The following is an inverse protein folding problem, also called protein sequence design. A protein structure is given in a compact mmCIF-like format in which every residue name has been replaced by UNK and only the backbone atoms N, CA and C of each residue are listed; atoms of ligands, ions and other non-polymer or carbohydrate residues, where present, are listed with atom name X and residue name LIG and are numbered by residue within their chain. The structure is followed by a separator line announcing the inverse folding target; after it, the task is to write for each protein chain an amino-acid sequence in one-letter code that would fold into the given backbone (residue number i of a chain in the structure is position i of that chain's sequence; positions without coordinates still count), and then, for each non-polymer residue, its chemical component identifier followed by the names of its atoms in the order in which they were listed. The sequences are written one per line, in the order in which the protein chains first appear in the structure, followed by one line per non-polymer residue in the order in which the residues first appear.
data_IF_966242206475
#
_entry.id   IF_966242206475
#
_cell.length_a   1.000
_cell.length_b   1.000
_cell.length_c   1.000
_cell.angle_alpha   90.00
_cell.angle_beta   90.00
_cell.angle_gamma   90.00
#
_symmetry.space_group_name_H-M   'P 1'
#
loop_
_entity.id
_entity.type
_entity.pdbx_description
1 polymer ?
#
# COMPACT_ATOMS: atom_id res chain seq x y z
N UNK A 1 26.16 49.78 2.23
CA UNK A 1 25.94 48.59 3.00
C UNK A 1 24.52 48.36 2.86
N UNK A 2 23.53 49.60 2.93
CA UNK A 2 22.41 49.29 2.88
C UNK A 2 21.60 48.88 1.93
N UNK A 3 21.80 48.68 1.09
CA UNK A 3 21.45 48.30 -0.92
C UNK A 3 22.03 46.85 -0.61
N UNK A 4 23.30 46.34 -0.37
CA UNK A 4 23.90 44.99 -0.32
C UNK A 4 22.44 44.12 0.26
N UNK A 5 22.70 44.70 1.57
CA UNK A 5 21.34 43.65 2.31
C UNK A 5 20.23 43.49 2.02
N UNK A 6 19.76 44.58 1.31
CA UNK A 6 18.07 44.58 0.71
C UNK A 6 18.64 43.27 -0.73
N UNK A 7 19.61 43.52 -1.56
CA UNK A 7 19.88 42.60 -2.75
C UNK A 7 19.68 40.79 -2.10
N UNK A 8 20.88 40.58 -1.08
CA UNK A 8 20.92 39.48 -0.25
C UNK A 8 19.53 38.74 0.42
N UNK A 9 18.55 39.86 1.25
CA UNK A 9 17.41 39.32 1.61
C UNK A 9 16.42 39.01 0.33
N UNK A 10 16.39 39.91 -0.98
CA UNK A 10 15.65 38.63 -1.95
C UNK A 10 16.16 38.06 -2.25
N UNK A 11 17.41 37.70 -2.65
CA UNK A 11 17.98 36.59 -2.95
C UNK A 11 17.30 35.23 -2.08
N UNK A 12 17.61 36.01 -1.04
CA UNK A 12 17.46 34.19 0.05
C UNK A 12 15.82 33.87 0.23
N UNK A 13 14.91 34.81 -0.41
CA UNK A 13 13.38 34.96 0.00
C UNK A 13 13.16 34.03 -1.37
N UNK A 14 13.92 34.07 -2.61
CA UNK A 14 13.67 33.73 -3.91
C UNK A 14 13.76 31.99 -4.21
N UNK A 15 15.05 31.66 -2.92
CA UNK A 15 15.47 30.26 -2.96
C UNK A 15 14.59 29.74 -1.90
N UNK A 16 13.49 30.20 -1.32
CA UNK A 16 12.44 29.63 -0.15
C UNK A 16 11.33 29.47 -1.55
N UNK A 17 11.20 29.43 -2.20
CA UNK A 17 10.00 28.94 -2.89
C UNK A 17 10.21 27.93 -3.93
N UNK A 18 11.24 27.06 -3.42
CA UNK A 18 12.00 25.96 -4.78
C UNK A 18 10.78 24.47 -4.20
N UNK A 19 10.13 24.72 -2.80
CA UNK A 19 9.51 23.57 -2.50
C UNK A 19 8.36 23.14 -2.89
N UNK A 20 7.62 22.92 -4.27
CA UNK A 20 6.20 22.61 -4.68
C UNK A 20 5.84 21.51 -4.38
N UNK A 21 5.53 21.43 -3.53
CA UNK A 21 4.97 20.09 -2.47
C UNK A 21 3.46 20.00 -3.49
N UNK A 22 2.96 18.46 -4.08
CA UNK A 22 2.22 18.39 -5.41
C UNK A 22 1.43 17.32 -4.44
N UNK A 23 0.32 17.88 -3.85
CA UNK A 23 -0.89 16.46 -3.29
C UNK A 23 -0.88 15.59 -3.56
N UNK A 24 -0.66 14.50 -3.62
CA UNK A 24 -0.56 12.94 -4.53
C UNK A 24 -2.22 13.06 -4.82
N UNK A 25 -3.12 12.91 -3.78
CA UNK A 25 -4.25 12.73 -3.91
C UNK A 25 -5.26 14.32 -4.04
N UNK A 26 -4.46 15.05 -4.41
CA UNK A 26 -5.15 16.43 -5.45
C UNK A 26 -5.78 16.40 -6.35
N UNK A 27 -7.33 16.25 -6.74
CA UNK A 27 -8.03 16.70 -7.64
C UNK A 27 -7.21 17.98 -8.09
N UNK A 28 -6.67 17.99 -9.87
CA UNK A 28 -6.58 19.33 -10.28
C UNK A 28 -8.00 20.19 -10.64
N UNK A 29 -8.02 21.06 -9.40
CA UNK A 29 -9.20 22.08 -10.34
C UNK A 29 -9.88 22.12 -11.47
N UNK A 30 -10.79 21.48 -12.14
CA UNK A 30 -11.59 22.06 -13.12
C UNK A 30 -11.21 22.43 -14.61
N UNK A 31 -9.54 22.20 -15.23
CA UNK A 31 -9.26 22.38 -16.14
C UNK A 31 -9.56 21.40 -17.40
N UNK A 32 -10.65 20.85 -16.88
CA UNK A 32 -11.57 19.19 -18.23
C UNK A 32 -9.93 18.51 -18.66
N UNK A 33 -9.08 18.45 -18.94
CA UNK A 33 -8.39 17.89 -19.54
C UNK A 33 -7.29 16.44 -18.76
N UNK A 34 -7.23 16.58 -17.83
CA UNK A 34 -6.75 15.29 -16.97
C UNK A 34 -7.57 15.06 -15.82
N UNK A 35 -7.74 13.75 -15.75
CA UNK A 35 -8.46 13.28 -14.94
C UNK A 35 -7.19 13.03 -13.46
N UNK A 36 -7.52 12.94 -12.72
CA UNK A 36 -6.44 13.52 -11.55
C UNK A 36 -6.11 12.00 -11.11
N UNK A 37 -5.21 11.58 -10.14
CA UNK A 37 -5.21 9.96 -10.24
C UNK A 37 -5.82 9.24 -8.94
N UNK A 38 -6.79 10.52 -8.77
CA UNK A 38 -8.30 9.56 -7.76
C UNK A 38 -9.35 9.49 -8.92
N UNK A 39 -9.12 9.73 -9.78
CA UNK A 39 -10.53 9.10 -11.20
C UNK A 39 -9.50 7.85 -11.49
N UNK A 40 -8.60 7.81 -11.85
CA UNK A 40 -7.27 6.55 -12.45
C UNK A 40 -7.39 5.42 -11.37
N UNK A 41 -7.21 5.62 -9.69
CA UNK A 41 -7.39 4.59 -8.99
C UNK A 41 -8.72 4.17 -9.25
N UNK A 42 -10.14 5.06 -9.43
CA UNK A 42 -11.11 4.23 -9.25
C UNK A 42 -11.94 3.84 -10.27
N UNK A 43 -10.98 3.81 -11.50
CA UNK A 43 -10.97 3.29 -12.98
C UNK A 43 -10.51 1.51 -12.45
N UNK A 44 -9.72 1.08 -11.44
CA UNK A 44 -8.96 0.30 -11.80
C UNK A 44 -9.88 -1.25 -10.95
N UNK A 45 -9.91 -2.21 -11.72
CA UNK A 45 -10.52 -3.30 -11.68
C UNK A 45 -9.53 -3.96 -10.78
N UNK A 46 -9.37 -5.00 -10.05
CA UNK A 46 -8.47 -6.23 -9.05
C UNK A 46 -9.04 -7.31 -9.68
N UNK A 47 -7.89 -8.59 -10.22
CA UNK A 47 -8.63 -9.67 -10.65
C UNK A 47 -8.83 -10.10 -9.45
N UNK A 48 -9.19 -11.84 -9.33
CA UNK A 48 -9.79 -11.94 -8.20
C UNK A 48 -8.06 -13.07 -7.56
N UNK A 49 -8.31 -13.42 -6.43
CA UNK A 49 -6.97 -14.15 -5.73
C UNK A 49 -7.93 -14.88 -4.81
N UNK A 50 -7.14 -16.42 -4.46
CA UNK A 50 -7.38 -16.98 -3.82
C UNK A 50 -7.66 -17.72 -2.45
N UNK A 51 -5.87 -17.56 -2.33
CA UNK A 51 -5.89 -17.16 -0.44
C UNK A 51 -6.23 -16.04 0.60
N UNK A 52 -6.81 -16.43 1.58
CA UNK A 52 -7.63 -15.77 2.53
C UNK A 52 -7.06 -14.64 2.86
N UNK A 53 -5.77 -14.45 2.85
CA UNK A 53 -5.06 -12.93 3.08
C UNK A 53 -4.84 -12.22 1.86
N UNK A 54 -4.63 -12.37 0.74
CA UNK A 54 -4.07 -12.24 -0.44
C UNK A 54 -6.13 -11.39 -0.52
N UNK A 55 -7.04 -11.88 -0.48
CA UNK A 55 -8.79 -12.07 -0.36
C UNK A 55 -8.61 -10.16 0.48
N UNK A 56 -8.12 -10.49 2.01
CA UNK A 56 -8.12 -9.69 2.42
C UNK A 56 -7.44 -8.66 2.22
N UNK A 57 -6.38 -8.13 1.47
CA UNK A 57 -5.26 -7.07 0.74
C UNK A 57 -6.34 -6.62 -0.58
N UNK A 58 -6.48 -7.72 -1.61
CA UNK A 58 -7.93 -7.11 -2.05
C UNK A 58 -8.77 -6.51 -2.16
N UNK A 59 -9.72 -6.98 -0.99
CA UNK A 59 -11.00 -6.21 -0.73
C UNK A 59 -10.39 -5.00 0.08
N UNK A 60 -9.40 -4.62 0.74
CA UNK A 60 -8.87 -3.49 0.91
C UNK A 60 -8.49 -2.07 0.01
N UNK A 61 -7.68 -2.76 -0.95
CA UNK A 61 -7.49 -2.30 -2.02
C UNK A 61 -8.89 -1.48 -2.84
N UNK A 62 -9.60 -2.70 -3.03
CA UNK A 62 -11.21 -1.65 -3.86
C UNK A 62 -11.42 -0.84 -2.62
N UNK A 63 -11.59 -1.24 -1.44
CA UNK A 63 -12.09 0.17 -0.47
C UNK A 63 -11.30 1.17 -1.09
N UNK A 64 -9.86 1.72 -0.60
CA UNK A 64 -9.04 2.50 -0.90
C UNK A 64 -9.20 3.25 -2.40
N UNK A 65 -9.03 2.44 -3.36
CA UNK A 65 -9.13 2.84 -4.39
C UNK A 65 -10.85 3.44 -4.98
N UNK A 66 -11.50 2.69 -4.09
CA UNK A 66 -13.18 3.58 -4.40
C UNK A 66 -14.51 3.94 -3.53
N UNK A 67 -13.53 4.42 -2.62
CA UNK A 67 -13.84 4.59 -1.10
C UNK A 67 -15.09 4.05 -0.58
N UNK A 68 -15.22 2.44 -0.93
CA UNK A 68 -16.44 1.70 -0.42
C UNK A 68 -17.38 1.93 -1.67
N UNK A 69 -17.39 2.42 -2.83
CA UNK A 69 -18.22 1.80 -4.08
C UNK A 69 -18.05 0.66 -4.36
N UNK A 70 -17.02 -0.31 -4.56
CA UNK A 70 -17.19 -1.42 -5.09
C UNK A 70 -16.27 -1.33 -6.65
N UNK A 71 -16.08 -2.50 -6.89
CA UNK A 71 -15.12 -2.43 -8.42
C UNK A 71 -16.37 -1.62 -9.25
N UNK A 72 -15.44 -0.90 -10.04
CA UNK A 72 -15.70 0.02 -11.45
C UNK A 72 -16.37 -1.65 -12.23
N UNK A 73 -17.35 -1.51 -13.33
CA UNK A 73 -18.68 -1.86 -14.28
C UNK A 73 -17.59 -2.10 -15.51
N UNK A 74 -17.04 -0.74 -15.50
CA UNK A 74 -15.69 -0.25 -16.82
C UNK A 74 -14.58 0.21 -16.35
N UNK A 75 -13.71 -0.92 -16.24
CA UNK A 75 -12.26 -0.65 -15.45
C UNK A 75 -11.48 -0.25 -16.98
N UNK A 76 -10.83 1.25 -16.55
CA UNK A 76 -9.44 1.54 -17.61
C UNK A 76 -8.55 1.00 -17.54
N UNK A 77 -8.19 0.42 -15.88
CA UNK A 77 -6.94 -0.25 -15.61
C UNK A 77 -7.26 -1.68 -15.20
N UNK A 78 -6.67 -3.05 -15.28
CA UNK A 78 -6.68 -4.21 -14.99
C UNK A 78 -5.75 -4.34 -13.96
N UNK A 79 -5.52 -4.67 -12.78
CA UNK A 79 -4.85 -4.89 -11.40
C UNK A 79 -4.43 -6.33 -11.68
N UNK A 80 -3.15 -7.49 -11.56
CA UNK A 80 -3.20 -8.63 -11.14
C UNK A 80 -2.42 -8.16 -10.09
N UNK A 81 -2.69 -9.09 -8.75
CA UNK A 81 -1.89 -9.08 -7.80
C UNK A 81 -1.52 -10.38 -7.23
N UNK A 82 -0.32 -11.08 -6.82
CA UNK A 82 -0.17 -11.81 -5.88
C UNK A 82 0.56 -11.82 -4.47
N UNK A 83 -0.10 -12.39 -3.70
CA UNK A 83 0.17 -12.17 -2.01
C UNK A 83 0.79 -13.56 -1.41
N UNK A 84 1.72 -13.54 -1.08
CA UNK A 84 2.35 -14.45 -0.26
C UNK A 84 2.62 -14.20 1.35
N UNK A 85 2.36 -15.28 1.83
CA UNK A 85 2.54 -15.35 2.95
C UNK A 85 3.63 -16.02 3.66
N UNK A 86 4.77 -15.56 4.51
CA UNK A 86 5.76 -16.86 5.58
C UNK A 86 5.26 -16.26 7.13
N UNK A 87 5.58 -17.18 7.67
CA UNK A 87 5.21 -17.12 9.01
C UNK A 87 6.54 -17.59 9.45
N UNK A 88 7.36 -16.75 10.97
CA UNK A 88 8.06 -17.50 11.26
C UNK A 88 8.25 -17.42 13.22
N UNK A 89 9.11 -18.09 13.85
CA UNK A 89 9.16 -17.69 14.91
C UNK A 89 10.15 -16.61 15.10
N UNK A 90 9.34 -15.35 15.96
CA UNK A 90 10.04 -14.56 16.72
C UNK A 90 11.06 -14.77 17.77
N UNK A 91 10.59 -15.38 18.50
CA UNK A 91 11.06 -15.80 19.87
C UNK A 91 10.76 -16.86 20.60
N UNK A 92 11.53 -17.60 20.87
CA UNK A 92 11.68 -18.69 21.81
C UNK A 92 11.96 -18.99 22.80
N UNK A 93 11.71 -19.23 24.06
CA UNK A 93 11.43 -19.48 25.38
C UNK A 93 11.93 -20.86 25.87
N UNK A 94 12.97 -21.32 26.28
CA UNK A 94 13.08 -22.87 27.08
C UNK A 94 12.26 -22.50 28.50
N UNK A 95 11.16 -23.85 28.58
CA UNK A 95 10.43 -23.75 29.58
C UNK A 95 11.10 -25.72 29.83
N UNK A 96 11.66 -25.88 31.21
CA UNK A 96 12.61 -27.04 31.73
C UNK A 96 13.11 -27.25 30.51
N UNK A 97 12.90 -28.58 29.74
CA UNK A 97 14.00 -29.25 28.59
C UNK A 97 13.29 -28.81 27.27
N UNK A 98 12.14 -27.86 27.16
CA UNK A 98 11.12 -27.54 25.97
C UNK A 98 11.47 -26.36 25.67
N UNK A 99 11.89 -26.60 24.23
CA UNK A 99 11.68 -24.96 23.11
C UNK A 99 10.20 -24.45 23.06
N UNK A 100 9.73 -23.51 23.35
CA UNK A 100 8.38 -22.99 23.05
C UNK A 100 8.03 -21.58 22.30
N UNK A 101 7.63 -21.27 20.98
CA UNK A 101 7.79 -19.89 20.55
C UNK A 101 6.88 -19.24 21.27
N UNK A 102 7.35 -18.25 22.05
CA UNK A 102 6.53 -16.95 22.55
C UNK A 102 5.95 -16.11 22.10
N UNK A 103 6.12 -15.85 20.61
CA UNK A 103 6.27 -14.95 19.56
C UNK A 103 6.33 -15.35 18.22
N UNK A 104 5.83 -14.80 17.48
CA UNK A 104 6.04 -15.22 16.01
C UNK A 104 5.98 -14.15 15.02
N UNK A 105 6.23 -13.86 13.75
CA UNK A 105 5.93 -12.86 12.85
C UNK A 105 5.27 -13.70 11.29
N UNK A 106 4.71 -12.60 11.07
CA UNK A 106 3.75 -12.43 9.53
C UNK A 106 4.15 -11.74 8.92
N UNK A 107 5.31 -12.09 7.54
CA UNK A 107 5.59 -11.25 6.51
C UNK A 107 4.50 -11.58 5.31
N UNK A 108 4.21 -10.51 4.62
CA UNK A 108 3.22 -10.41 3.38
C UNK A 108 3.76 -9.71 2.45
N UNK A 109 4.44 -9.98 1.53
CA UNK A 109 4.75 -9.78 0.45
C UNK A 109 3.90 -9.71 -0.87
N UNK A 110 3.50 -8.67 -1.89
CA UNK A 110 2.38 -8.05 -2.78
C UNK A 110 3.59 -7.34 -3.56
N UNK A 111 3.53 -8.43 -4.71
CA UNK A 111 3.23 -8.30 -6.15
C UNK A 111 2.18 -7.47 -6.98
N UNK A 112 2.57 -6.40 -7.55
CA UNK A 112 1.23 -5.96 -9.05
C UNK A 112 1.81 -5.82 -10.26
N UNK A 113 0.98 -5.88 -11.02
CA UNK A 113 0.93 -5.50 -12.10
C UNK A 113 0.17 -5.26 -12.51
N UNK A 114 -0.20 -3.61 -12.85
CA UNK A 114 -1.28 -2.88 -13.62
C UNK A 114 -1.40 -2.54 -14.76
N UNK A 115 -1.93 -3.29 -15.40
CA UNK A 115 -2.16 -2.90 -17.06
C UNK A 115 -3.45 -2.06 -17.45
N UNK A 116 -2.94 -1.44 -18.70
CA UNK A 116 -4.15 -0.98 -19.47
C UNK A 116 -5.17 -2.21 -19.96
N UNK A 117 -6.90 -1.55 -19.57
CA UNK A 117 -7.53 -2.78 -20.01
C UNK A 117 -7.53 -2.87 -21.52
N UNK A 118 -7.75 -1.95 -22.50
CA UNK A 118 -7.84 -1.84 -23.68
C UNK A 118 -6.72 -2.79 -24.83
N UNK A 119 -5.03 -2.33 -24.36
CA UNK A 119 -4.17 -2.57 -24.99
C UNK A 119 -3.51 -3.42 -24.39
N UNK A 120 -3.83 -3.91 -22.88
CA UNK A 120 -2.65 -4.93 -22.04
C UNK A 120 -1.82 -4.52 -21.49
N UNK A 121 -0.98 -3.05 -22.07
CA UNK A 121 0.69 -2.84 -21.68
C UNK A 121 0.24 -2.13 -20.18
N UNK A 122 1.46 -2.73 -19.61
CA UNK A 122 2.10 -2.32 -18.31
C UNK A 122 1.84 -1.14 -18.07
N UNK A 123 1.09 -0.44 -17.26
CA UNK A 123 1.21 1.48 -16.98
C UNK A 123 2.02 0.90 -15.59
N UNK A 124 2.18 0.28 -14.75
CA UNK A 124 2.74 0.16 -13.48
C UNK A 124 3.00 -1.28 -12.67
N UNK A 125 3.98 -1.16 -12.21
CA UNK A 125 4.03 -2.40 -11.14
C UNK A 125 5.15 -2.67 -10.38
N UNK A 126 5.38 -3.40 -9.18
CA UNK A 126 6.35 -2.78 -8.22
C UNK A 126 5.75 -4.33 -7.30
N UNK A 127 6.76 -3.98 -6.09
CA UNK A 127 6.60 -5.33 -4.99
C UNK A 127 6.69 -4.06 -3.82
N UNK A 128 5.50 -4.62 -2.61
CA UNK A 128 5.78 -3.95 -1.57
C UNK A 128 5.55 -4.95 -0.44
N UNK A 129 6.29 -5.16 0.75
CA UNK A 129 6.51 -5.81 1.75
C UNK A 129 6.33 -5.23 3.22
N UNK A 130 5.31 -6.32 3.74
CA UNK A 130 5.25 -5.98 5.53
C UNK A 130 5.21 -7.02 6.62
N UNK A 131 5.96 -7.07 7.62
CA UNK A 131 5.79 -7.84 8.53
C UNK A 131 5.12 -7.41 9.69
N UNK A 132 4.27 -7.98 10.57
CA UNK A 132 3.37 -8.08 11.56
C UNK A 132 3.29 -9.28 12.67
N UNK A 133 4.06 -8.86 13.93
CA UNK A 133 4.16 -9.63 15.25
C UNK A 133 2.83 -10.31 15.82
N UNK A 134 3.17 -11.28 16.35
CA UNK A 134 1.77 -11.46 17.49
C UNK A 134 2.93 -12.69 18.26
N UNK A 135 1.72 -12.41 19.79
CA UNK A 135 2.23 -13.52 20.67
C UNK A 135 1.48 -15.26 20.44
N UNK A 136 2.31 -15.92 20.97
CA UNK A 136 1.96 -17.12 20.82
C UNK A 136 1.93 -17.82 22.17
N UNK A 137 0.51 -17.46 22.30
CA UNK A 137 -0.04 -18.68 23.84
C UNK A 137 0.02 -19.89 23.85
N UNK A 138 0.27 -20.78 24.76
CA UNK A 138 -0.09 -22.05 24.63
C UNK A 138 -0.98 -22.49 24.02
N UNK A 139 -2.31 -21.96 24.41
CA UNK A 139 -3.53 -22.37 23.93
C UNK A 139 -3.66 -22.36 22.21
N UNK A 140 -4.08 -23.51 21.49
CA UNK A 140 -3.73 -23.55 20.21
C UNK A 140 -4.35 -22.45 19.27
N UNK A 141 -5.67 -22.97 19.86
CA UNK A 141 -6.91 -21.77 19.35
C UNK A 141 -6.53 -20.60 19.30
N UNK A 142 -6.01 -20.16 20.65
CA UNK A 142 -5.65 -18.66 20.83
C UNK A 142 -4.49 -18.11 20.30
N UNK A 143 -3.33 -19.41 19.62
CA UNK A 143 -2.37 -18.88 18.65
C UNK A 143 -2.67 -18.81 17.65
N UNK A 144 -3.91 -20.00 16.86
CA UNK A 144 -4.40 -19.83 15.62
C UNK A 144 -4.90 -18.03 15.36
N UNK A 145 -5.82 -17.95 16.55
CA UNK A 145 -6.48 -16.92 16.04
C UNK A 145 -6.00 -15.45 15.94
N UNK A 146 -4.59 -15.72 16.84
CA UNK A 146 -3.45 -14.33 16.99
C UNK A 146 -2.45 -14.33 16.02
N UNK A 147 -2.50 -15.63 15.06
CA UNK A 147 -1.37 -15.29 13.80
C UNK A 147 -3.20 -15.02 12.61
N UNK A 148 -4.13 -15.82 12.96
CA UNK A 148 -4.87 -14.51 11.59
C UNK A 148 -5.18 -13.41 11.51
N UNK A 149 -5.23 -12.67 13.18
CA UNK A 149 -5.24 -11.38 13.10
C UNK A 149 -4.27 -10.80 12.85
N UNK A 150 -2.76 -11.04 12.99
CA UNK A 150 -1.35 -10.48 12.58
C UNK A 150 -1.68 -10.02 10.74
N UNK A 151 -2.16 -11.81 10.55
CA UNK A 151 -2.24 -11.35 8.92
C UNK A 151 -3.35 -10.58 8.81
N UNK A 152 -4.19 -9.86 9.05
CA UNK A 152 -5.63 -9.40 8.54
C UNK A 152 -5.06 -7.90 9.22
N UNK A 153 -4.13 -7.54 10.08
CA UNK A 153 -3.34 -6.26 10.21
C UNK A 153 -2.42 -6.01 8.83
N UNK A 154 -1.50 -6.99 8.71
CA UNK A 154 -0.55 -6.97 7.70
C UNK A 154 -1.07 -6.78 6.12
N UNK A 155 -2.30 -7.55 6.15
CA UNK A 155 -3.15 -7.25 4.85
C UNK A 155 -3.31 -6.12 4.83
N UNK A 156 -3.81 -4.68 5.89
CA UNK A 156 -4.54 -3.92 5.39
C UNK A 156 -3.10 -2.92 5.55
N UNK A 157 -2.26 -3.41 5.66
CA UNK A 157 -1.37 -2.16 5.57
C UNK A 157 -0.37 -2.49 4.35
N UNK A 158 -0.10 -3.91 3.99
CA UNK A 158 0.06 -3.69 2.60
C UNK A 158 -0.43 -2.90 2.13
N UNK A 159 -2.36 -3.01 1.67
CA UNK A 159 -3.06 -2.55 0.81
C UNK A 159 -2.98 -1.04 1.03
N UNK A 160 -2.34 -0.51 2.00
CA UNK A 160 -2.15 0.98 1.84
C UNK A 160 -0.48 1.32 1.11
N UNK A 161 0.39 0.50 1.55
CA UNK A 161 1.41 0.76 1.28
C UNK A 161 1.78 0.33 -1.06
N UNK A 162 0.60 -0.59 -1.23
CA UNK A 162 0.67 -0.69 -2.23
C UNK A 162 -0.55 0.31 -3.27
N UNK A 163 -1.76 0.86 -2.36
CA UNK A 163 -2.56 1.92 -2.78
C UNK A 163 -1.19 2.86 -3.03
N UNK A 164 -0.74 3.63 -2.46
CA UNK A 164 0.06 4.67 -2.43
C UNK A 164 1.13 3.74 -3.78
N UNK A 165 1.87 3.03 -3.85
CA UNK A 165 2.64 2.86 -4.87
C UNK A 165 2.01 3.20 -6.02
N UNK A 166 1.29 2.36 -5.85
CA UNK A 166 0.15 2.96 -7.42
C UNK A 166 0.22 4.00 -7.85
N UNK A 167 -0.51 4.63 -6.59
CA UNK A 167 -0.73 6.70 -6.78
C UNK A 167 0.48 7.36 -7.79
N UNK A 168 1.46 6.70 -6.79
CA UNK A 168 2.67 7.65 -7.22
C UNK A 168 3.11 7.61 -8.62
N UNK A 169 2.99 5.92 -9.36
CA UNK A 169 2.99 5.45 -10.20
C UNK A 169 2.35 6.11 -11.34
N UNK A 170 1.01 6.57 -11.35
CA UNK A 170 0.28 7.01 -11.94
C UNK A 170 0.20 8.25 -11.94
N UNK A 171 0.73 9.41 -10.89
CA UNK A 171 1.07 10.77 -10.98
C UNK A 171 2.22 11.29 -12.10
N UNK A 172 2.42 10.43 -12.64
CA UNK A 172 3.93 10.16 -13.53
C UNK A 172 3.87 11.02 -14.53
#
# INVERSE_FOLDING_TARGET
MRRAAAVFAVFTLALASACTVKPLYSNPASDGTQAGVTADLSSIAIKPVDQRYAQQVRNHLIFLFNRGAGQPSAAAYTLTLVVTAIHQSAAVVQVGDDNEPTAGTVTLTGHYSLAVTSSGEVAASGRRQITSSYDVPRQEFAAYRARLNAEDRAARELAELLNLAIAQQLSK
#
